data_IF_055859504068
#
_entry.id   IF_055859504068
#
_cell.length_a   1.000
_cell.length_b   1.000
_cell.length_c   1.000
_cell.angle_alpha   90.00
_cell.angle_beta   90.00
_cell.angle_gamma   90.00
#
_symmetry.space_group_name_H-M   'P 1'
#
loop_
_entity.id
_entity.type
_entity.pdbx_description
1 polymer ?
#
# COMPACT_ATOMS: atom_id res chain seq x y z
N UNK A 1 -9.69 5.98 14.43
CA UNK A 1 -10.41 7.24 15.71
C UNK A 1 -9.28 7.97 15.39
N UNK A 2 -8.28 8.42 16.02
CA UNK A 2 -7.45 9.33 15.16
C UNK A 2 -6.99 10.47 13.63
N UNK A 3 -7.23 8.87 13.35
CA UNK A 3 -6.88 9.33 11.35
C UNK A 3 -8.35 10.31 11.44
N UNK A 4 -9.02 10.00 10.95
CA UNK A 4 -10.79 10.35 10.71
C UNK A 4 -11.08 11.80 11.63
N UNK A 5 -10.70 11.55 12.63
CA UNK A 5 -11.00 13.00 13.20
C UNK A 5 -10.13 14.15 13.60
N UNK A 6 -8.82 14.05 12.88
CA UNK A 6 -7.80 14.56 12.53
C UNK A 6 -8.19 15.13 11.16
N UNK A 7 -9.16 14.67 10.41
CA UNK A 7 -9.86 15.43 8.80
C UNK A 7 -9.97 16.09 8.86
N UNK A 8 -11.17 16.58 10.42
CA UNK A 8 -12.17 17.58 10.28
C UNK A 8 -13.76 17.02 9.48
N UNK A 9 -13.58 16.55 8.88
CA UNK A 9 -14.41 15.47 7.76
C UNK A 9 -15.69 15.12 9.37
N UNK A 10 -17.08 14.74 8.74
CA UNK A 10 -18.22 14.16 10.14
C UNK A 10 -18.78 13.21 9.43
N UNK A 11 -17.09 11.94 9.43
CA UNK A 11 -17.09 10.66 8.56
C UNK A 11 -16.58 9.43 9.51
N UNK A 12 -17.21 8.66 9.99
CA UNK A 12 -16.47 7.28 10.52
C UNK A 12 -15.76 6.86 9.70
N UNK A 13 -15.03 5.62 10.02
CA UNK A 13 -14.34 5.02 9.29
C UNK A 13 -14.00 3.50 9.80
N UNK A 14 -14.24 2.49 9.08
CA UNK A 14 -14.34 1.02 9.72
C UNK A 14 -13.06 0.74 8.80
N UNK A 15 -12.52 -0.68 9.70
CA UNK A 15 -11.39 -1.72 9.22
C UNK A 15 -12.36 -3.37 9.66
N UNK A 16 -12.01 -3.97 8.27
CA UNK A 16 -12.37 -5.74 8.79
C UNK A 16 -11.91 -6.44 7.82
N UNK A 17 -11.89 -7.80 8.45
CA UNK A 17 -11.32 -8.27 7.71
C UNK A 17 -12.05 -10.06 7.45
N UNK A 18 -11.30 -10.92 6.59
CA UNK A 18 -11.93 -11.97 6.79
C UNK A 18 -10.80 -13.31 6.56
N UNK A 19 -10.71 -14.40 6.78
CA UNK A 19 -10.34 -15.33 6.58
C UNK A 19 -9.89 -16.11 5.14
N UNK A 20 -10.84 -15.51 4.34
CA UNK A 20 -10.23 -15.75 2.89
C UNK A 20 -9.30 -15.58 2.39
N UNK A 21 -8.17 -17.06 1.85
CA UNK A 21 -6.96 -16.66 1.27
C UNK A 21 -7.53 -16.69 -0.18
N UNK A 22 -7.31 -15.26 -0.57
CA UNK A 22 -6.98 -15.30 -2.19
C UNK A 22 -6.12 -15.97 -3.10
N UNK A 23 -4.69 -16.11 -2.51
CA UNK A 23 -3.73 -16.91 -3.25
C UNK A 23 -4.19 -18.16 -3.63
N UNK A 24 -3.80 -18.44 -5.43
CA UNK A 24 -4.36 -19.28 -6.02
C UNK A 24 -5.79 -19.22 -6.51
N UNK A 25 -6.40 -18.33 -6.20
CA UNK A 25 -7.69 -17.87 -6.75
C UNK A 25 -7.70 -16.91 -8.01
N UNK A 26 -8.46 -17.33 -9.08
CA UNK A 26 -8.99 -16.33 -10.31
C UNK A 26 -9.92 -15.41 -9.81
N UNK A 27 -9.50 -14.08 -10.25
CA UNK A 27 -9.83 -12.87 -9.94
C UNK A 27 -11.50 -13.40 -10.01
N UNK A 28 -12.12 -14.34 -11.03
CA UNK A 28 -13.83 -14.32 -10.62
C UNK A 28 -14.27 -14.80 -9.29
N UNK A 29 -13.21 -15.58 -8.86
CA UNK A 29 -13.51 -16.45 -7.54
C UNK A 29 -13.72 -15.49 -6.76
N UNK A 30 -12.41 -14.30 -6.09
CA UNK A 30 -12.09 -13.23 -5.77
C UNK A 30 -13.15 -12.37 -5.76
N UNK A 31 -13.59 -11.88 -7.13
CA UNK A 31 -14.85 -10.84 -7.32
C UNK A 31 -15.94 -11.55 -6.61
N UNK A 32 -16.34 -13.15 -7.08
CA UNK A 32 -17.78 -13.30 -5.92
C UNK A 32 -17.60 -13.45 -4.57
N UNK A 33 -16.39 -13.45 -3.74
CA UNK A 33 -15.97 -13.02 -2.56
C UNK A 33 -16.96 -11.42 -2.04
N UNK A 34 -16.30 -10.62 -2.76
CA UNK A 34 -16.07 -9.44 -2.73
C UNK A 34 -17.67 -9.07 -2.85
N UNK A 35 -17.96 -9.53 -3.78
CA UNK A 35 -19.55 -9.13 -3.89
C UNK A 35 -20.48 -9.96 -2.78
N UNK A 36 -20.19 -11.28 -2.06
CA UNK A 36 -21.00 -11.67 -1.41
C UNK A 36 -20.73 -10.99 0.03
N UNK A 37 -19.42 -10.79 0.15
CA UNK A 37 -19.23 -9.71 1.44
C UNK A 37 -19.74 -8.17 1.41
N UNK A 38 -19.71 -7.34 0.31
CA UNK A 38 -20.66 -6.52 0.07
C UNK A 38 -22.02 -6.42 0.01
N UNK A 39 -22.62 -7.66 -0.14
CA UNK A 39 -23.91 -7.93 0.38
C UNK A 39 -24.43 -8.28 0.90
N UNK A 40 -23.85 -8.46 2.27
CA UNK A 40 -23.47 -7.74 3.84
C UNK A 40 -23.28 -6.47 4.33
N UNK A 41 -22.39 -6.15 4.04
CA UNK A 41 -21.59 -4.83 4.21
C UNK A 41 -22.44 -3.63 4.60
N UNK A 42 -23.07 -3.44 3.21
CA UNK A 42 -23.59 -2.53 2.47
C UNK A 42 -24.62 -1.55 3.17
N UNK A 43 -25.41 -2.39 4.04
CA UNK A 43 -26.39 -1.95 5.34
C UNK A 43 -25.82 -1.38 6.45
N UNK A 44 -24.77 -1.30 6.78
CA UNK A 44 -23.81 -0.67 7.74
C UNK A 44 -22.77 0.08 7.21
N UNK A 45 -22.93 0.71 5.98
CA UNK A 45 -21.82 1.65 5.15
C UNK A 45 -22.52 2.84 4.56
N UNK A 46 -21.69 3.67 4.58
CA UNK A 46 -22.22 5.40 3.30
C UNK A 46 -21.67 6.26 3.42
N UNK A 47 -21.50 7.13 2.27
CA UNK A 47 -20.91 8.24 2.44
C UNK A 47 -20.57 9.12 3.63
N UNK A 48 -21.76 9.05 4.66
CA UNK A 48 -21.56 9.63 5.68
C UNK A 48 -21.91 9.04 6.74
N UNK A 49 -21.86 8.18 6.55
CA UNK A 49 -21.28 6.99 7.58
C UNK A 49 -20.16 6.44 7.87
N UNK A 50 -20.01 5.25 7.92
CA UNK A 50 -18.54 4.58 7.69
C UNK A 50 -18.24 4.32 6.40
N UNK A 51 -16.74 4.89 5.97
CA UNK A 51 -16.18 4.38 4.90
C UNK A 51 -14.98 3.70 5.00
N UNK A 52 -15.41 2.40 4.32
CA UNK A 52 -14.31 1.44 4.50
C UNK A 52 -12.88 2.15 3.37
N UNK A 53 -11.73 1.06 3.12
CA UNK A 53 -10.91 1.72 2.46
C UNK A 53 -10.07 0.13 2.31
N UNK A 54 -9.02 0.26 1.47
CA UNK A 54 -8.21 -0.77 1.38
C UNK A 54 -7.38 -1.06 2.51
N UNK A 55 -7.06 -2.50 2.40
CA UNK A 55 -5.98 -2.70 3.55
C UNK A 55 -5.18 -3.54 2.85
N UNK A 56 -4.62 -4.63 3.74
CA UNK A 56 -3.46 -5.74 3.69
C UNK A 56 -4.53 -6.93 2.57
N UNK A 57 -3.93 -6.95 1.67
CA UNK A 57 -4.93 -8.34 0.80
C UNK A 57 -6.23 -7.34 -0.50
N UNK A 58 -6.26 -5.92 0.10
CA UNK A 58 -7.20 -5.24 -0.38
C UNK A 58 -7.17 -3.94 -1.41
N UNK A 59 -6.65 -4.38 -2.48
CA UNK A 59 -6.63 -3.23 -3.42
C UNK A 59 -7.18 -2.97 -4.77
N UNK A 60 -6.88 -2.00 -5.36
CA UNK A 60 -7.91 -1.46 -6.62
C UNK A 60 -9.29 -2.54 -7.32
N UNK A 61 -8.34 -3.30 -7.06
CA UNK A 61 -9.36 -4.27 -7.78
C UNK A 61 -10.48 -4.93 -7.01
N UNK A 62 -10.31 -5.19 -5.74
CA UNK A 62 -11.40 -5.75 -4.81
C UNK A 62 -12.29 -4.30 -4.70
N UNK A 63 -11.64 -3.91 -4.38
CA UNK A 63 -12.26 -2.05 -4.01
C UNK A 63 -13.07 -1.99 -5.29
N UNK A 64 -12.95 -1.89 -6.60
CA UNK A 64 -13.71 -2.08 -7.81
C UNK A 64 -14.66 -3.18 -7.93
N UNK A 65 -14.26 -3.98 -7.36
CA UNK A 65 -15.72 -5.16 -7.25
C UNK A 65 -16.93 -5.06 -6.07
N UNK A 66 -16.38 -4.43 -4.73
CA UNK A 66 -17.22 -4.26 -3.56
C UNK A 66 -17.89 -3.40 -4.06
N UNK A 67 -17.19 -1.68 -4.68
CA UNK A 67 -18.28 -0.41 -5.26
C UNK A 67 -19.24 -0.91 -6.12
N UNK A 68 -18.88 -1.57 -7.33
CA UNK A 68 -19.82 -2.50 -8.15
C UNK A 68 -20.72 -3.21 -7.30
N UNK A 69 -20.80 -4.04 -6.91
CA UNK A 69 -21.59 -4.54 -5.88
C UNK A 69 -22.63 -3.76 -5.24
N UNK A 70 -22.03 -2.65 -4.42
CA UNK A 70 -22.59 -1.52 -3.70
C UNK A 70 -23.68 -0.95 -4.44
N UNK A 71 -22.90 -0.30 -5.71
CA UNK A 71 -23.70 0.64 -6.77
C UNK A 71 -25.23 -0.36 -7.07
N UNK A 72 -24.85 -1.96 -7.12
CA UNK A 72 -26.22 -2.26 -7.75
C UNK A 72 -27.27 -2.88 -6.58
N UNK A 73 -26.60 -3.15 -5.52
CA UNK A 73 -27.54 -3.47 -4.45
C UNK A 73 -28.14 -1.56 -3.95
N UNK A 74 -27.73 -0.27 -3.84
CA UNK A 74 -28.38 0.65 -3.90
C UNK A 74 -28.94 1.66 -4.72
N UNK A 75 -28.53 1.95 -5.60
CA UNK A 75 -28.61 2.65 -7.52
C UNK A 75 -28.57 3.24 -6.86
N UNK A 76 -26.79 4.22 -5.73
CA UNK A 76 -26.61 4.86 -5.72
C UNK A 76 -25.07 4.83 -6.51
N UNK A 77 -24.48 6.48 -6.47
CA UNK A 77 -23.55 6.59 -7.21
C UNK A 77 -22.47 7.88 -5.87
N UNK A 78 -21.76 7.26 -4.94
CA UNK A 78 -21.79 8.27 -3.45
C UNK A 78 -20.27 7.94 -3.41
N UNK A 79 -20.09 8.12 -2.59
CA UNK A 79 -18.54 8.33 -2.05
C UNK A 79 -17.94 7.25 -0.54
N UNK A 80 -19.13 5.94 -1.08
CA UNK A 80 -18.55 5.06 0.23
C UNK A 80 -17.51 4.30 0.34
N UNK A 81 -16.71 4.34 -0.45
CA UNK A 81 -15.42 3.69 -0.36
C UNK A 81 -14.51 4.14 -0.73
N UNK A 82 -13.02 4.64 -0.17
CA UNK A 82 -11.46 5.16 -0.88
C UNK A 82 -11.12 3.77 -1.32
N UNK A 83 -9.93 4.31 -2.22
CA UNK A 83 -9.54 3.94 -3.39
C UNK A 83 -10.30 3.53 -4.48
N UNK A 84 -11.68 3.67 -4.86
CA UNK A 84 -11.88 3.95 -6.32
C UNK A 84 -11.12 4.31 -6.88
N UNK A 85 -11.23 3.28 -8.13
CA UNK A 85 -10.86 3.77 -9.82
C UNK A 85 -10.85 5.44 -10.18
N UNK A 86 -10.19 6.41 -10.62
CA UNK A 86 -10.49 7.49 -11.44
C UNK A 86 -11.77 7.15 -12.23
N UNK A 87 -11.93 6.20 -12.50
CA UNK A 87 -13.83 6.26 -13.64
C UNK A 87 -14.62 5.92 -12.75
N UNK A 88 -14.36 5.82 -11.70
CA UNK A 88 -16.05 5.85 -10.58
C UNK A 88 -15.98 6.16 -9.54
N UNK A 89 -15.12 7.68 -9.56
CA UNK A 89 -15.28 8.26 -8.32
C UNK A 89 -13.89 8.38 -7.04
N UNK A 90 -12.52 8.06 -7.77
CA UNK A 90 -11.41 7.73 -7.10
C UNK A 90 -11.10 9.47 -6.95
N UNK A 91 -10.00 9.45 -6.33
CA UNK A 91 -9.00 10.64 -6.26
C UNK A 91 -7.51 10.57 -7.33
N UNK A 92 -6.99 11.46 -7.61
CA UNK A 92 -5.89 12.10 -8.20
C UNK A 92 -4.65 11.22 -7.01
N UNK A 93 -3.55 10.94 -7.13
CA UNK A 93 -2.37 10.37 -6.44
C UNK A 93 -2.98 9.59 -5.31
N UNK A 94 -3.54 8.56 -5.16
CA UNK A 94 -3.69 8.09 -4.28
C UNK A 94 -2.73 6.88 -4.20
N UNK A 95 -1.89 6.05 -4.69
CA UNK A 95 -1.02 5.30 -4.84
C UNK A 95 -0.40 5.74 -3.69
N UNK A 96 0.36 6.89 -3.92
CA UNK A 96 1.37 7.40 -3.46
C UNK A 96 1.24 7.89 -2.23
N UNK A 97 -0.03 8.27 -1.75
CA UNK A 97 -0.39 9.25 -0.68
C UNK A 97 0.32 8.25 0.88
N UNK A 98 0.05 7.85 0.93
CA UNK A 98 0.66 6.72 2.29
C UNK A 98 1.98 6.97 2.31
N UNK A 99 2.87 6.34 0.88
CA UNK A 99 4.27 6.05 1.65
C UNK A 99 4.75 8.00 1.22
N UNK A 100 4.22 8.54 0.31
CA UNK A 100 4.76 10.10 0.42
C UNK A 100 4.33 10.50 1.60
N UNK A 101 3.38 10.73 2.52
CA UNK A 101 3.02 10.75 3.49
C UNK A 101 3.91 10.76 4.68
N UNK A 102 4.15 9.49 4.16
CA UNK A 102 5.36 8.99 5.72
C UNK A 102 6.52 9.95 5.91
N UNK A 103 7.02 9.67 4.07
CA UNK A 103 8.41 10.92 4.17
C UNK A 103 8.35 12.10 4.42
N UNK A 104 7.01 12.65 4.04
CA UNK A 104 6.97 14.13 5.09
C UNK A 104 7.19 14.11 5.97
N UNK A 105 6.45 13.07 7.16
CA UNK A 105 6.24 13.07 8.39
C UNK A 105 7.86 13.10 8.64
N UNK A 106 8.58 12.03 8.01
CA UNK A 106 9.67 11.40 8.84
C UNK A 106 10.58 12.77 8.28
N UNK A 107 10.79 13.73 7.22
CA UNK A 107 11.83 14.95 7.34
C UNK A 107 11.08 16.16 8.19
N UNK A 108 9.75 16.26 8.33
CA UNK A 108 9.87 16.93 9.74
C UNK A 108 10.23 16.82 10.90
N UNK A 109 10.04 15.47 11.51
CA UNK A 109 10.34 14.92 12.61
C UNK A 109 12.28 15.03 12.63
N UNK A 110 12.96 14.59 11.68
CA UNK A 110 14.31 14.84 11.23
C UNK A 110 14.32 16.24 11.62
N UNK A 111 13.82 16.82 10.84
CA UNK A 111 13.86 19.11 11.04
C UNK A 111 14.19 19.38 12.60
N UNK A 112 13.25 18.88 12.82
CA UNK A 112 12.67 18.88 14.09
C UNK A 112 14.21 18.61 15.46
N UNK A 113 15.03 17.82 14.70
CA UNK A 113 15.92 17.16 15.74
C UNK A 113 17.38 17.78 15.02
N UNK A 114 17.06 19.05 14.23
CA UNK A 114 18.12 19.74 13.70
C UNK A 114 19.29 18.47 12.48
N UNK A 115 18.21 17.99 12.21
CA UNK A 115 18.69 16.65 11.34
C UNK A 115 18.03 16.88 9.68
N UNK A 116 18.66 15.89 8.47
CA UNK A 116 17.73 16.25 7.44
C UNK A 116 17.62 14.40 6.98
N UNK A 117 16.90 14.60 6.04
CA UNK A 117 16.42 13.11 5.38
C UNK A 117 17.79 12.96 3.97
N UNK A 118 18.25 13.74 3.77
CA UNK A 118 19.37 14.10 2.42
C UNK A 118 20.35 13.19 3.03
N UNK A 119 20.89 12.25 1.60
CA UNK A 119 22.25 11.59 2.54
C UNK A 119 21.78 10.85 2.95
N UNK A 120 21.12 10.11 3.74
CA UNK A 120 20.77 8.67 5.24
C UNK A 120 20.35 7.78 4.25
N UNK A 121 20.91 6.45 4.46
CA UNK A 121 20.58 5.46 4.26
C UNK A 121 19.48 5.08 4.99
N UNK A 122 18.66 3.92 4.43
CA UNK A 122 16.94 3.95 4.81
C UNK A 122 17.00 2.48 5.21
N UNK A 123 16.47 1.88 5.94
CA UNK A 123 15.85 0.79 6.04
C UNK A 123 13.99 0.65 5.34
N UNK A 124 13.42 -0.15 4.24
CA UNK A 124 12.35 0.09 4.36
C UNK A 124 11.79 -1.83 4.67
N UNK A 125 10.95 -1.54 5.33
CA UNK A 125 10.39 -3.27 5.48
C UNK A 125 8.93 -3.19 4.49
N UNK A 126 8.62 -4.38 3.75
CA UNK A 126 7.37 -4.44 3.35
C UNK A 126 7.99 -4.11 1.53
N UNK A 127 7.33 -5.03 0.36
CA UNK A 127 7.33 -4.18 -0.70
C UNK A 127 5.63 -4.20 -1.96
N UNK A 128 5.02 -4.07 -0.93
CA UNK A 128 3.49 -2.88 -1.44
C UNK A 128 3.31 -2.17 -1.83
N UNK A 129 2.20 -1.10 -1.64
CA UNK A 129 1.81 -0.24 -2.38
C UNK A 129 2.98 0.89 -1.22
N UNK A 130 2.50 1.01 -0.03
CA UNK A 130 3.28 1.78 0.84
C UNK A 130 4.59 2.24 0.83
N UNK A 131 5.31 0.91 0.61
CA UNK A 131 7.09 0.44 0.75
C UNK A 131 7.46 1.05 -0.45
N UNK A 132 7.26 0.55 -1.70
CA UNK A 132 7.42 0.99 -2.97
C UNK A 132 7.54 2.58 -3.62
N UNK A 133 6.16 3.35 -2.79
CA UNK A 133 6.07 4.96 -2.80
C UNK A 133 7.02 5.39 -1.70
N UNK A 134 7.18 5.01 -0.52
CA UNK A 134 7.93 5.36 0.60
C UNK A 134 9.51 4.94 -0.10
N UNK A 135 9.65 4.31 -1.00
CA UNK A 135 11.39 3.91 -1.22
C UNK A 135 11.38 5.37 -2.41
N UNK A 136 10.57 5.62 -3.25
CA UNK A 136 10.41 6.17 -4.47
C UNK A 136 10.41 7.97 -3.75
N UNK A 137 9.24 8.21 -2.39
CA UNK A 137 9.66 9.27 -2.02
C UNK A 137 10.89 9.88 -1.19
N UNK A 138 11.46 9.00 -0.69
CA UNK A 138 12.65 8.71 -0.21
C UNK A 138 14.25 9.13 -0.97
N UNK A 139 14.04 8.88 -2.04
CA UNK A 139 14.96 8.82 -3.61
C UNK A 139 15.15 10.22 -3.74
N UNK A 140 13.26 10.58 -4.09
CA UNK A 140 13.33 12.22 -4.64
C UNK A 140 13.55 13.04 -3.12
N UNK A 141 14.06 13.01 -1.67
CA UNK A 141 14.10 13.87 -0.94
C UNK A 141 15.72 13.34 -0.48
N UNK A 142 16.54 12.54 -1.57
CA UNK A 142 17.75 12.37 -1.29
C UNK A 142 18.45 11.41 -0.65
N UNK A 143 17.36 10.78 0.29
CA UNK A 143 17.96 9.28 0.67
C UNK A 143 18.35 8.21 0.13
N UNK A 144 19.21 7.30 0.37
CA UNK A 144 19.21 5.97 -0.38
C UNK A 144 18.85 4.67 0.64
N UNK A 145 17.39 4.28 0.13
CA UNK A 145 16.39 3.30 0.54
C UNK A 145 17.85 2.03 0.21
N UNK A 146 17.95 0.91 1.37
CA UNK A 146 18.77 0.08 0.63
C UNK A 146 17.91 -1.74 0.92
N UNK A 147 16.96 -1.61 1.92
CA UNK A 147 16.44 -2.96 2.00
C UNK A 147 14.68 -2.29 1.45
N UNK A 148 13.92 -3.66 0.97
CA UNK A 148 12.35 -4.07 0.82
C UNK A 148 12.70 -5.52 0.96
N UNK A 149 11.33 -5.94 1.68
CA UNK A 149 10.90 -6.90 1.99
C UNK A 149 9.27 -7.66 1.59
N UNK A 150 9.36 -9.03 1.54
CA UNK A 150 7.96 -9.33 1.26
C UNK A 150 7.65 -10.94 2.03
N UNK A 151 6.71 -11.64 2.25
CA UNK A 151 6.14 -12.79 2.56
C UNK A 151 7.33 -14.08 3.25
N UNK A 152 8.18 -13.87 1.65
CA UNK A 152 9.25 -14.83 1.99
C UNK A 152 10.54 -14.53 2.50
N UNK A 153 11.05 -13.24 1.90
CA UNK A 153 12.03 -12.42 2.53
C UNK A 153 12.62 -11.47 2.29
N UNK A 154 14.20 -10.89 2.39
CA UNK A 154 14.28 -9.46 1.91
C UNK A 154 15.44 -9.19 1.32
N UNK A 155 15.23 -8.14 0.50
CA UNK A 155 16.41 -7.52 -0.19
C UNK A 155 17.36 -6.58 0.88
N UNK A 156 18.62 -6.83 0.61
CA UNK A 156 19.79 -5.68 0.66
C UNK A 156 20.46 -5.59 -0.37
N UNK A 157 20.49 -3.80 -0.86
CA UNK A 157 20.96 -3.46 -2.14
C UNK A 157 21.45 -2.29 -1.64
N UNK A 158 22.76 -2.75 -1.09
CA UNK A 158 23.81 -1.21 -1.14
C UNK A 158 24.19 -0.46 -2.27
N UNK A 159 23.72 -0.46 -3.46
CA UNK A 159 23.58 0.66 -4.55
C UNK A 159 22.43 1.15 -4.34
N UNK A 160 21.35 1.04 -3.17
CA UNK A 160 19.83 1.32 -3.54
C UNK A 160 18.84 0.45 -4.34
N UNK A 161 17.76 0.67 -3.32
CA UNK A 161 16.58 -0.15 -4.14
C UNK A 161 16.56 0.72 -5.30
N UNK A 162 16.38 0.05 -6.73
CA UNK A 162 16.06 0.26 -8.00
C UNK A 162 14.45 0.17 -8.07
N UNK A 163 13.56 1.67 -7.49
CA UNK A 163 12.03 1.51 -7.77
C UNK A 163 11.28 1.36 -8.73
N UNK A 164 12.19 1.46 -10.09
CA UNK A 164 11.25 0.78 -11.41
C UNK A 164 11.52 -0.63 -11.31
N UNK A 165 12.37 -1.29 -10.97
CA UNK A 165 12.43 -2.45 -11.28
C UNK A 165 11.60 -3.15 -10.40
N UNK A 166 11.50 -2.37 -9.08
CA UNK A 166 10.75 -2.84 -7.49
C UNK A 166 9.05 -2.80 -8.31
N UNK A 167 8.87 -2.13 -8.90
CA UNK A 167 7.61 -2.11 -9.36
C UNK A 167 7.05 -2.97 -10.54
N UNK A 168 7.90 -3.08 -11.45
CA UNK A 168 7.98 -4.18 -12.47
C UNK A 168 7.90 -5.53 -11.93
N UNK A 169 8.09 -5.73 -10.76
CA UNK A 169 8.54 -7.00 -10.04
C UNK A 169 7.30 -7.14 -9.39
N UNK A 170 6.64 -6.32 -8.50
CA UNK A 170 5.94 -6.42 -7.40
C UNK A 170 4.42 -6.16 -8.35
N UNK A 171 4.21 -4.74 -8.87
CA UNK A 171 2.79 -4.24 -9.53
C UNK A 171 2.59 -4.74 -10.62
N UNK A 172 3.72 -5.10 -11.86
CA UNK A 172 3.62 -5.79 -13.00
C UNK A 172 3.46 -7.23 -13.46
N UNK A 173 4.52 -7.97 -12.59
CA UNK A 173 5.05 -9.16 -12.81
C UNK A 173 4.11 -10.11 -11.64
N UNK A 174 3.53 -9.32 -10.61
CA UNK A 174 3.01 -9.86 -9.12
C UNK A 174 3.86 -10.67 -8.51
N UNK A 175 5.76 -10.72 -9.04
CA UNK A 175 6.33 -11.61 -8.44
C UNK A 175 7.02 -11.57 -7.03
N UNK A 176 8.00 -12.40 -6.69
CA UNK A 176 8.77 -12.52 -5.29
C UNK A 176 9.82 -11.78 -5.81
N UNK A 177 10.49 -11.53 -4.64
CA UNK A 177 11.53 -10.47 -4.31
C UNK A 177 12.93 -11.30 -5.13
N UNK A 178 12.74 -12.56 -5.16
CA UNK A 178 13.77 -13.36 -5.94
C UNK A 178 14.11 -12.90 -7.26
N UNK A 179 13.25 -12.34 -8.20
CA UNK A 179 13.24 -11.90 -9.31
C UNK A 179 14.45 -10.75 -9.25
N UNK A 180 13.82 -9.73 -8.50
CA UNK A 180 14.40 -8.63 -8.00
C UNK A 180 16.04 -8.72 -7.93
N UNK A 181 16.46 -9.79 -7.05
CA UNK A 181 17.42 -9.92 -6.83
C UNK A 181 18.92 -10.70 -8.42
N UNK A 182 17.81 -11.28 -9.16
CA UNK A 182 18.46 -12.16 -9.74
C UNK A 182 18.03 -11.22 -11.35
N UNK A 183 18.00 -9.93 -11.11
CA UNK A 183 17.96 -8.32 -11.89
C UNK A 183 19.31 -8.09 -11.30
N UNK A 184 19.65 -7.79 -10.33
CA UNK A 184 20.95 -6.80 -9.79
C UNK A 184 21.40 -7.48 -9.04
N UNK A 185 22.90 -7.05 -9.23
CA UNK A 185 24.21 -7.86 -9.27
C UNK A 185 24.84 -7.73 -7.91
N UNK A 186 24.14 -6.53 -7.26
CA UNK A 186 25.24 -6.62 -6.07
C UNK A 186 23.40 -6.41 -4.60
N UNK A 187 22.53 -6.50 -5.28
CA UNK A 187 21.63 -7.36 -4.39
C UNK A 187 21.54 -8.46 -3.94
N UNK A 188 21.21 -8.31 -2.33
CA UNK A 188 21.30 -9.98 -1.95
C UNK A 188 20.11 -10.36 -1.09
N UNK A 189 19.48 -11.26 -1.91
CA UNK A 189 18.08 -12.42 -1.25
C UNK A 189 18.14 -12.62 0.09
N UNK A 190 17.61 -12.58 1.16
CA UNK A 190 18.13 -13.35 2.15
C UNK A 190 16.32 -14.08 3.06
N UNK A 191 16.26 -14.80 3.06
CA UNK A 191 15.05 -15.88 3.33
C UNK A 191 14.53 -15.61 4.72
N UNK A 192 13.56 -15.94 4.80
CA UNK A 192 12.30 -14.94 6.48
C UNK A 192 12.65 -13.58 6.35
N UNK A 193 12.77 -13.57 7.76
CA UNK A 193 12.77 -11.96 8.35
C UNK A 193 13.69 -11.73 8.40
N UNK A 194 14.48 -10.55 8.73
CA UNK A 194 15.85 -9.68 8.84
C UNK A 194 15.92 -8.35 8.38
N UNK A 195 15.14 -7.28 7.82
CA UNK A 195 15.41 -6.32 7.27
C UNK A 195 15.81 -5.19 8.54
N UNK A 196 15.32 -5.53 9.47
CA UNK A 196 15.94 -4.73 11.15
C UNK A 196 17.24 -4.73 11.47
N UNK A 197 18.07 -5.96 10.89
CA UNK A 197 19.27 -5.88 11.17
C UNK A 197 19.99 -4.96 10.36
N UNK A 198 19.85 -4.54 9.28
CA UNK A 198 20.93 -3.71 8.62
C UNK A 198 21.63 -2.65 9.01
N UNK A 199 22.12 -2.24 9.19
CA UNK A 199 22.14 -1.11 9.84
C UNK A 199 22.43 0.17 9.18
N UNK A 200 21.93 0.94 9.46
CA UNK A 200 21.17 2.59 8.30
C UNK A 200 21.41 3.27 9.36
N UNK A 201 20.92 4.80 8.85
CA UNK A 201 20.55 6.25 9.78
C UNK A 201 19.41 6.45 10.76
#
# INVERSE_FOLDING_TARGET
IFKNSLTGLPIGGGKGGSNFDPKGKSDREVMAFCQSFMTELYKYIGADQDVPAGDIGVGAREIGYMYGQYKRLTNRYEGVLTGKGLSYGGSLARKEATGYGLLYLTAEMLKTNGSSIEGKTVAVSGAGNVAIYAIQKAQQLGAKPVTCSDSTGWIYDPDGIDVELLKEVKEVKRARLTEYAAARPNAEYHEGKGVWSVKVD
#
